data_IF_954039105169
#
_entry.id   IF_954039105169
#
_cell.length_a   1.000
_cell.length_b   1.000
_cell.length_c   1.000
_cell.angle_alpha   90.00
_cell.angle_beta   90.00
_cell.angle_gamma   90.00
#
_symmetry.space_group_name_H-M   'P 1'
#
loop_
_entity.id
_entity.type
_entity.pdbx_description
1 polymer ?
#
# COMPACT_ATOMS: atom_id res chain seq x y z
N UNK A 1 8.35 -1.30 9.89
CA UNK A 1 7.96 -2.21 9.82
C UNK A 1 9.14 -3.20 8.44
N UNK A 2 9.36 -4.31 8.89
CA UNK A 2 10.54 -5.37 8.42
C UNK A 2 9.73 -6.07 6.89
N UNK A 3 10.98 -6.25 6.03
CA UNK A 3 10.09 -7.22 5.29
C UNK A 3 9.84 -8.62 5.26
N UNK A 4 10.19 -9.02 6.44
CA UNK A 4 9.77 -10.72 7.08
C UNK A 4 8.29 -10.32 7.76
N UNK A 5 8.07 -9.31 8.44
CA UNK A 5 7.01 -8.87 8.58
C UNK A 5 5.87 -8.71 7.53
N UNK A 6 5.82 -7.79 6.69
CA UNK A 6 5.04 -7.55 5.06
C UNK A 6 4.97 -9.05 4.42
N UNK A 7 6.17 -9.83 4.78
CA UNK A 7 5.99 -10.89 4.15
C UNK A 7 4.69 -12.05 5.08
N UNK A 8 5.02 -12.48 6.31
CA UNK A 8 3.89 -12.58 7.32
C UNK A 8 2.45 -12.69 6.87
N UNK A 9 2.17 -10.95 6.72
CA UNK A 9 0.64 -10.62 6.05
C UNK A 9 0.86 -10.89 5.21
N UNK A 10 1.35 -11.03 3.94
CA UNK A 10 1.26 -11.67 2.52
C UNK A 10 1.03 -12.55 2.41
N UNK A 11 1.54 -13.49 3.11
CA UNK A 11 1.38 -14.84 3.16
C UNK A 11 0.05 -15.36 3.81
N UNK A 12 -0.12 -14.80 4.54
CA UNK A 12 -1.78 -15.09 5.50
C UNK A 12 -3.11 -14.78 4.45
N UNK A 13 -3.08 -13.64 3.44
CA UNK A 13 -3.74 -13.19 2.82
C UNK A 13 -3.80 -14.26 2.02
N UNK A 14 -2.34 -14.51 1.27
CA UNK A 14 -2.77 -15.61 0.09
C UNK A 14 -2.86 -17.02 0.48
N UNK A 15 -2.91 -17.74 1.85
CA UNK A 15 -3.31 -19.06 2.68
C UNK A 15 -4.85 -18.77 2.60
N UNK A 16 -5.93 -17.61 2.47
CA UNK A 16 -6.94 -17.64 2.34
C UNK A 16 -7.34 -17.23 1.37
N UNK A 17 -6.15 -16.92 0.36
CA UNK A 17 -7.18 -16.72 -0.97
C UNK A 17 -6.72 -18.38 -1.98
N UNK A 18 -6.36 -18.76 -1.65
CA UNK A 18 -6.19 -20.67 -1.65
C UNK A 18 -7.47 -21.19 -1.36
N UNK A 19 -8.34 -20.86 -0.22
CA UNK A 19 -9.48 -21.22 -0.40
C UNK A 19 -11.00 -20.82 -1.08
N UNK A 20 -10.39 -19.54 -2.29
CA UNK A 20 -11.87 -19.10 -2.50
C UNK A 20 -11.36 -20.62 -4.17
N UNK A 21 -12.38 -21.01 -5.02
CA UNK A 21 -12.58 -21.86 -5.89
C UNK A 21 -12.34 -21.16 -6.75
N UNK A 22 -12.68 -19.82 -7.10
CA UNK A 22 -11.93 -18.87 -8.72
C UNK A 22 -10.39 -18.79 -8.46
N UNK A 23 -9.60 -18.92 -7.59
CA UNK A 23 -8.32 -18.51 -7.78
C UNK A 23 -7.97 -20.17 -8.24
N UNK A 24 -6.95 -19.60 -9.34
CA UNK A 24 -5.78 -20.62 -10.05
C UNK A 24 -4.80 -20.31 -9.02
N UNK A 25 -4.07 -19.02 -8.76
CA UNK A 25 -2.74 -18.96 -8.16
C UNK A 25 -2.84 -17.49 -7.99
N UNK A 26 -1.75 -17.62 -7.38
CA UNK A 26 -0.85 -16.24 -7.08
C UNK A 26 0.33 -16.11 -6.77
N UNK A 27 0.96 -14.43 -6.65
CA UNK A 27 2.17 -14.13 -7.02
C UNK A 27 2.25 -13.61 -6.13
N UNK A 28 3.19 -13.43 -5.07
CA UNK A 28 3.75 -12.37 -3.93
C UNK A 28 4.94 -11.32 -4.41
N UNK A 29 4.32 -10.14 -4.76
CA UNK A 29 5.89 -8.97 -4.49
C UNK A 29 5.70 -8.49 -3.13
N UNK A 30 7.13 -8.78 -2.63
CA UNK A 30 7.26 -8.47 -1.15
C UNK A 30 8.10 -6.67 -1.17
N UNK A 31 8.02 -5.95 -0.39
CA UNK A 31 9.22 -5.17 -0.88
C UNK A 31 9.24 -4.02 -2.42
N UNK A 32 8.27 -4.85 -3.60
CA UNK A 32 8.49 -4.36 -4.50
C UNK A 32 6.85 -4.41 -4.93
N UNK A 33 6.60 -3.75 -5.96
CA UNK A 33 5.68 -3.76 -6.94
C UNK A 33 5.10 -5.18 -7.92
N UNK A 34 4.03 -5.52 -7.73
CA UNK A 34 3.97 -6.69 -9.13
C UNK A 34 4.35 -6.04 -10.25
N UNK A 35 4.48 -7.12 -11.44
CA UNK A 35 4.91 -6.24 -12.55
C UNK A 35 3.74 -5.38 -13.41
N UNK A 36 4.64 -4.51 -14.09
CA UNK A 36 3.41 -3.31 -14.77
C UNK A 36 2.46 -3.71 -15.57
N UNK A 37 1.21 -3.21 -15.36
CA UNK A 37 0.54 -3.34 -16.49
C UNK A 37 -0.65 -1.83 -16.85
N UNK A 38 -0.95 -1.62 -17.59
CA UNK A 38 -1.77 -0.30 -17.97
C UNK A 38 -2.32 0.33 -16.99
N UNK A 39 -2.88 -0.63 -15.95
CA UNK A 39 -3.70 -0.15 -15.00
C UNK A 39 -2.37 0.79 -13.71
N UNK A 40 -1.53 -0.41 -13.56
CA UNK A 40 -0.80 0.01 -12.64
C UNK A 40 -0.07 0.85 -12.90
N UNK A 41 0.17 1.28 -14.10
CA UNK A 41 1.49 2.85 -14.49
C UNK A 41 0.37 4.16 -14.23
N UNK A 42 -0.97 3.87 -14.90
CA UNK A 42 -1.44 5.23 -14.76
C UNK A 42 -2.21 5.28 -12.72
N UNK A 43 -1.97 4.44 -12.10
CA UNK A 43 -2.08 4.41 -11.43
C UNK A 43 -0.98 5.05 -9.98
N UNK A 44 0.28 4.58 -10.88
CA UNK A 44 1.15 5.01 -10.31
C UNK A 44 2.18 3.78 -9.18
N UNK A 45 1.70 2.74 -9.40
CA UNK A 45 1.88 1.22 -8.39
C UNK A 45 3.26 1.08 -8.96
N UNK A 46 3.71 0.85 -10.22
CA UNK A 46 4.95 0.99 -10.36
C UNK A 46 6.33 1.24 -9.32
N UNK A 47 5.63 2.30 -8.70
CA UNK A 47 7.07 3.62 -8.19
C UNK A 47 6.53 3.14 -6.41
N UNK A 48 6.00 1.72 -6.40
CA UNK A 48 5.85 1.72 -4.83
C UNK A 48 6.91 0.65 -4.35
N UNK A 49 7.78 0.72 -3.65
CA UNK A 49 8.54 0.05 -3.21
C UNK A 49 9.14 0.33 -1.83
N UNK A 50 9.31 -0.80 -0.92
CA UNK A 50 10.26 -0.73 0.29
C UNK A 50 9.35 -1.87 1.34
N UNK A 51 10.42 -1.93 2.33
CA UNK A 51 10.05 -3.46 3.21
C UNK A 51 8.55 -3.32 3.95
N UNK A 52 7.69 -1.75 3.98
CA UNK A 52 6.15 -2.31 4.45
C UNK A 52 5.62 -2.14 3.31
N UNK A 53 5.58 -2.55 2.17
CA UNK A 53 4.72 -2.54 0.80
C UNK A 53 5.22 -4.06 0.15
N UNK A 54 3.80 -4.21 -0.34
CA UNK A 54 3.67 -5.64 -1.44
C UNK A 54 2.12 -5.76 -2.32
N UNK A 55 2.27 -6.48 -3.18
CA UNK A 55 1.05 -6.60 -3.91
C UNK A 55 1.44 -8.00 -3.84
N UNK A 56 0.15 -8.63 -3.54
CA UNK A 56 -0.73 -9.85 -4.10
C UNK A 56 -1.52 -10.29 -5.28
N UNK A 57 -0.40 -10.22 -7.18
CA UNK A 57 -1.46 -10.64 -8.21
C UNK A 57 -1.89 -11.69 -7.64
N UNK A 58 -3.74 -12.28 -7.92
CA UNK A 58 -4.61 -13.02 -8.34
C UNK A 58 -4.75 -13.23 -9.41
N UNK A 59 -4.65 -14.50 -9.63
CA UNK A 59 -5.19 -15.18 -11.27
C UNK A 59 -6.45 -15.97 -10.51
N UNK A 60 -7.38 -15.73 -11.72
CA UNK A 60 -8.74 -16.15 -11.62
C UNK A 60 -8.85 -17.27 -12.33
N UNK A 61 -9.71 -18.20 -12.57
CA UNK A 61 -10.29 -18.77 -13.55
C UNK A 61 -11.21 -18.13 -14.68
N UNK A 62 -11.03 -18.57 -16.08
CA UNK A 62 -11.68 -17.70 -16.72
C UNK A 62 -13.44 -17.67 -16.38
N UNK A 63 -13.40 -16.25 -17.19
CA UNK A 63 -14.84 -15.61 -16.93
C UNK A 63 -15.70 -16.51 -17.48
N UNK A 64 -15.10 -17.54 -19.10
CA UNK A 64 -16.45 -17.96 -19.26
C UNK A 64 -16.72 -19.68 -18.81
N UNK A 65 -15.60 -20.11 -17.24
CA UNK A 65 -15.76 -21.07 -17.10
C UNK A 65 -15.79 -21.04 -15.14
N UNK A 66 -16.53 -19.94 -14.98
CA UNK A 66 -16.94 -19.21 -13.61
C UNK A 66 -18.50 -18.23 -13.49
N UNK A 67 -19.27 -18.59 -12.99
CA UNK A 67 -20.54 -17.80 -12.27
C UNK A 67 -20.13 -16.60 -12.00
N UNK A 68 -19.18 -16.31 -10.82
CA UNK A 68 -18.91 -15.28 -10.47
C UNK A 68 -18.03 -14.22 -11.39
N UNK A 69 -18.84 -12.75 -11.04
CA UNK A 69 -17.88 -12.10 -12.01
C UNK A 69 -16.76 -11.22 -10.92
N UNK A 70 -15.73 -10.85 -11.16
CA UNK A 70 -14.34 -11.01 -10.60
C UNK A 70 -14.67 -9.48 -9.38
N UNK A 71 -16.33 -8.96 -9.43
CA UNK A 71 -16.14 -8.03 -8.72
C UNK A 71 -17.29 -8.43 -7.28
N UNK A 72 -17.58 -9.48 -7.67
CA UNK A 72 -18.65 -10.52 -6.98
C UNK A 72 -17.54 -10.89 -6.54
N UNK A 73 -16.54 -11.60 -6.37
CA UNK A 73 -14.90 -12.51 -5.58
C UNK A 73 -14.30 -11.66 -5.18
N UNK A 74 -14.45 -10.00 -5.31
CA UNK A 74 -13.71 -9.01 -4.78
C UNK A 74 -14.65 -8.64 -3.48
N UNK A 75 -15.90 -9.00 -3.84
CA UNK A 75 -16.73 -8.90 -2.82
C UNK A 75 -16.52 -9.61 -1.33
N UNK A 76 -16.98 -10.95 -1.83
CA UNK A 76 -16.94 -11.62 -1.27
C UNK A 76 -15.91 -12.03 -0.09
N UNK A 77 -14.04 -11.78 -0.74
CA UNK A 77 -13.25 -11.42 0.13
C UNK A 77 -12.76 -11.03 0.68
N UNK A 78 -13.34 -9.46 0.45
CA UNK A 78 -13.17 -8.05 0.97
C UNK A 78 -13.29 -7.97 2.57
N UNK A 79 -14.00 -8.83 3.60
CA UNK A 79 -14.31 -8.81 4.45
C UNK A 79 -13.13 -9.40 5.57
N UNK A 80 -13.12 -10.79 5.03
CA UNK A 80 -11.71 -12.16 5.74
C UNK A 80 -10.22 -11.16 5.27
N UNK A 81 -9.92 -10.65 4.17
CA UNK A 81 -8.82 -9.89 4.09
C UNK A 81 -8.67 -8.65 4.63
N UNK A 82 -9.71 -8.18 5.24
CA UNK A 82 -9.80 -6.59 6.27
C UNK A 82 -9.77 -7.23 7.30
N UNK A 83 -10.24 -8.33 7.85
CA UNK A 83 -9.86 -8.98 8.95
C UNK A 83 -8.19 -9.14 9.64
N UNK A 84 -7.62 -10.05 8.43
CA UNK A 84 -6.51 -10.21 8.35
C UNK A 84 -5.52 -8.85 8.51
N UNK A 85 -5.86 -7.75 7.47
CA UNK A 85 -4.88 -6.65 7.66
C UNK A 85 -5.23 -5.84 8.76
N UNK A 86 -6.65 -5.95 10.17
CA UNK A 86 -7.01 -5.43 11.07
C UNK A 86 -5.82 -5.63 12.06
N UNK A 87 -5.37 -7.22 11.72
CA UNK A 87 -4.40 -8.09 13.00
C UNK A 87 -3.09 -7.68 12.90
N UNK A 88 -2.97 -7.11 11.77
CA UNK A 88 -1.25 -6.41 11.81
C UNK A 88 -0.94 -5.31 11.37
N UNK A 89 -2.63 -4.06 11.87
CA UNK A 89 -2.52 -2.67 11.25
C UNK A 89 -1.99 -2.41 9.92
N UNK A 90 -2.48 -2.96 8.88
CA UNK A 90 -2.01 -3.38 8.02
C UNK A 90 -2.75 -2.25 7.21
N UNK A 91 -2.82 -1.93 5.94
CA UNK A 91 -3.88 -1.21 4.94
C UNK A 91 -3.58 -2.04 3.90
N UNK A 92 -4.81 -2.81 3.60
CA UNK A 92 -4.80 -3.53 1.97
C UNK A 92 -5.77 -2.89 1.48
N UNK A 93 -5.85 -2.88 0.00
CA UNK A 93 -6.57 -2.41 -1.06
C UNK A 93 -6.64 -3.79 -1.63
N UNK A 94 -8.56 -4.31 -1.98
CA UNK A 94 -8.05 -4.70 -3.37
C UNK A 94 -8.88 -3.97 -4.00
N UNK A 95 -7.66 -4.03 -5.55
CA UNK A 95 -7.55 -3.43 -6.91
C UNK A 95 -7.86 -4.74 -8.40
N UNK A 96 -9.14 -4.07 -8.93
CA UNK A 96 -9.68 -5.14 -9.75
C UNK A 96 -9.54 -3.65 -11.08
N UNK A 97 -9.45 -4.75 -12.84
CA UNK A 97 -9.02 -4.59 -13.07
C UNK A 97 -10.36 -3.53 -13.75
N UNK A 98 -10.68 -2.30 -14.23
CA UNK A 98 -12.19 -1.39 -14.83
C UNK A 98 -12.20 -2.20 -15.95
N UNK A 99 -13.80 -1.94 -16.26
CA UNK A 99 -13.69 -1.84 -17.73
C UNK A 99 -13.57 -0.46 -18.29
N UNK A 100 -12.87 -0.86 -19.90
CA UNK A 100 -12.67 1.03 -20.27
C UNK A 100 -10.87 1.65 -19.44
N UNK A 101 -11.23 2.69 -19.69
CA UNK A 101 -10.40 3.40 -19.64
C UNK A 101 -9.38 3.79 -18.10
N UNK A 102 -8.14 3.48 -17.75
CA UNK A 102 -8.00 3.35 -16.21
C UNK A 102 -7.96 5.23 -15.81
N UNK A 103 -7.75 4.95 -14.90
CA UNK A 103 -8.28 6.29 -13.87
C UNK A 103 -7.53 6.16 -12.50
N UNK A 104 -6.96 6.92 -11.99
CA UNK A 104 -6.32 7.23 -10.74
C UNK A 104 -7.17 6.58 -9.56
N UNK A 105 -8.50 7.17 -9.73
CA UNK A 105 -9.54 6.45 -8.64
C UNK A 105 -10.76 6.76 -9.18
N UNK A 106 -11.54 5.76 -8.70
CA UNK A 106 -13.45 6.43 -8.92
C UNK A 106 -13.65 7.36 -8.51
N UNK A 107 -13.61 7.89 -7.33
CA UNK A 107 -13.47 9.16 -6.18
C UNK A 107 -12.36 10.20 -6.12
N UNK A 108 -11.86 10.95 -7.03
CA UNK A 108 -10.89 11.64 -6.16
C UNK A 108 -11.37 13.17 -5.69
N UNK A 109 -10.57 13.46 -4.28
CA UNK A 109 -10.70 14.80 -4.10
C UNK A 109 -9.21 15.44 -4.33
N UNK A 110 -9.35 17.25 -4.89
CA UNK A 110 -7.68 17.33 -4.48
C UNK A 110 -8.80 18.44 -3.71
N UNK A 111 -7.43 19.06 -2.71
CA UNK A 111 -7.28 19.89 -1.65
C UNK A 111 -6.17 20.90 -1.85
N UNK A 112 -6.41 21.94 -2.24
CA UNK A 112 -5.69 23.27 -2.88
C UNK A 112 -5.82 24.35 -1.43
N UNK A 113 -4.44 24.79 -1.16
CA UNK A 113 -4.50 26.02 -0.04
C UNK A 113 -3.02 26.33 0.24
N UNK A 114 -2.89 27.37 0.43
CA UNK A 114 -1.02 28.18 0.74
C UNK A 114 -0.39 27.66 2.06
N UNK A 115 -1.42 26.83 3.10
CA UNK A 115 -0.38 25.74 3.92
C UNK A 115 -0.96 24.47 3.83
N UNK A 116 0.21 23.41 4.09
CA UNK A 116 0.57 22.35 3.97
C UNK A 116 -0.42 21.63 5.09
N UNK A 117 0.39 21.86 6.23
CA UNK A 117 -0.19 21.90 7.35
C UNK A 117 -1.85 21.73 7.83
N UNK A 118 -2.55 22.92 6.81
CA UNK A 118 -3.94 23.05 6.80
C UNK A 118 -4.71 22.28 5.90
N UNK A 119 -3.87 22.22 4.81
CA UNK A 119 -4.42 20.86 3.59
C UNK A 119 -4.51 19.91 4.33
N UNK A 120 -3.62 19.46 5.19
CA UNK A 120 -3.49 18.09 5.91
C UNK A 120 -4.67 17.99 6.53
N UNK A 121 -4.96 18.75 7.45
CA UNK A 121 -6.34 18.75 8.20
C UNK A 121 -7.57 18.56 7.43
N UNK A 122 -7.42 19.25 6.56
CA UNK A 122 -8.76 19.32 5.54
C UNK A 122 -8.93 17.93 4.89
N UNK A 123 -7.66 17.68 4.50
CA UNK A 123 -7.57 16.32 3.61
C UNK A 123 -7.96 14.97 4.59
N UNK A 124 -7.50 15.08 6.08
CA UNK A 124 -8.02 14.21 6.81
C UNK A 124 -9.60 13.85 7.38
N UNK A 125 -10.04 15.52 7.38
CA UNK A 125 -11.61 15.45 7.45
C UNK A 125 -12.28 14.93 5.87
N UNK A 126 -11.74 15.24 5.17
CA UNK A 126 -12.28 14.66 3.76
C UNK A 126 -12.64 13.18 3.79
N UNK A 127 -11.01 12.31 4.22
CA UNK A 127 -10.77 11.11 4.38
C UNK A 127 -12.09 10.59 5.11
N UNK A 128 -12.09 11.23 6.44
CA UNK A 128 -13.10 10.84 8.06
C UNK A 128 -14.46 10.84 7.27
N UNK A 129 -14.95 11.73 6.62
CA UNK A 129 -16.69 11.82 5.84
C UNK A 129 -16.23 10.65 4.70
N UNK A 130 -15.13 10.39 3.68
CA UNK A 130 -15.61 9.29 2.83
C UNK A 130 -15.51 7.66 3.40
N UNK A 131 -14.56 7.81 4.62
CA UNK A 131 -14.54 6.48 4.89
C UNK A 131 -15.71 5.82 5.68
N UNK A 132 -16.43 7.06 6.20
CA UNK A 132 -18.29 7.14 7.08
C UNK A 132 -18.84 6.94 5.88
N UNK A 133 -18.82 7.04 4.50
CA UNK A 133 -19.74 7.43 3.94
C UNK A 133 -20.37 5.89 2.87
N UNK A 134 -21.68 5.16 2.93
CA UNK A 134 -21.95 4.52 2.43
C UNK A 134 -21.43 3.71 1.11
N UNK A 135 -21.28 2.92 0.98
CA UNK A 135 -20.85 2.66 -0.51
C UNK A 135 -19.29 2.83 -1.24
N UNK A 136 -18.73 3.59 -0.12
CA UNK A 136 -17.54 3.74 -0.11
C UNK A 136 -16.53 2.86 0.26
N UNK A 137 -15.53 2.40 -0.92
CA UNK A 137 -14.77 1.43 0.24
C UNK A 137 -13.09 1.75 -0.26
N UNK A 138 -12.04 1.32 0.55
CA UNK A 138 -10.22 1.55 0.11
C UNK A 138 -10.56 2.91 -0.36
N UNK A 139 -10.97 3.90 0.78
CA UNK A 139 -10.59 5.57 0.98
C UNK A 139 -9.10 5.41 1.48
N UNK A 140 -8.59 6.74 0.20
CA UNK A 140 -6.80 6.58 0.98
C UNK A 140 -6.56 8.06 0.53
N UNK A 141 -5.17 8.00 1.28
CA UNK A 141 -4.67 9.92 0.59
C UNK A 141 -2.94 9.53 0.04
N UNK A 142 -2.58 10.45 -0.31
CA UNK A 142 -1.29 10.61 -0.40
C UNK A 142 -0.07 10.95 0.68
N UNK A 143 -1.05 11.33 1.98
CA UNK A 143 -0.10 11.77 3.04
C UNK A 143 0.76 10.65 3.53
N UNK A 144 2.02 10.47 3.38
CA UNK A 144 2.74 9.61 4.21
C UNK A 144 2.40 9.68 5.94
N UNK A 145 2.53 8.57 6.47
CA UNK A 145 2.33 8.47 7.86
C UNK A 145 3.45 8.77 8.43
N UNK A 146 3.74 9.42 9.69
CA UNK A 146 4.85 9.67 10.39
C UNK A 146 5.91 8.66 10.54
N UNK A 147 7.27 8.88 10.50
CA UNK A 147 8.03 8.55 10.54
C UNK A 147 9.09 9.00 11.58
N UNK A 148 9.62 7.65 12.47
CA UNK A 148 10.69 8.69 12.97
C UNK A 148 12.37 8.43 12.34
N UNK A 149 12.47 9.61 12.08
CA UNK A 149 13.75 9.53 11.53
C UNK A 149 15.42 9.83 12.93
N UNK A 150 16.02 8.91 12.66
CA UNK A 150 17.54 8.85 13.62
C UNK A 150 17.65 9.58 12.72
N UNK A 151 18.84 10.69 13.15
CA UNK A 151 19.68 11.49 12.23
C UNK A 151 21.30 11.55 13.10
N UNK A 152 22.05 10.98 12.51
CA UNK A 152 23.27 10.71 13.00
C UNK A 152 23.83 12.18 12.80
N UNK A 153 24.14 13.41 13.64
CA UNK A 153 25.19 14.37 13.66
C UNK A 153 26.47 14.56 14.10
N UNK A 154 27.80 14.67 13.44
CA UNK A 154 28.80 14.52 14.08
C UNK A 154 29.27 15.85 14.57
N UNK A 155 29.42 16.14 15.40
CA UNK A 155 30.65 17.24 16.06
C UNK A 155 32.21 17.28 15.42
N UNK A 156 31.86 18.19 14.31
CA UNK A 156 32.92 18.38 13.62
C UNK A 156 34.03 18.61 14.15
N UNK A 157 34.21 19.81 15.12
CA UNK A 157 35.27 20.18 15.80
C UNK A 157 35.65 19.06 17.48
N UNK A 158 34.76 18.69 17.47
CA UNK A 158 34.88 17.62 18.66
C UNK A 158 35.81 16.25 18.26
N UNK A 159 35.07 15.87 16.57
CA UNK A 159 36.31 14.74 15.94
C UNK A 159 37.70 15.34 16.05
N UNK A 160 37.89 16.67 15.57
CA UNK A 160 38.91 17.06 15.03
C UNK A 160 39.61 17.18 16.24
N UNK A 161 39.62 17.27 17.29
CA UNK A 161 40.16 17.93 18.85
C UNK A 161 40.99 16.07 18.60
N UNK A 162 39.95 15.23 18.87
CA UNK A 162 40.34 13.63 18.82
C UNK A 162 40.91 13.32 18.14
N UNK A 163 41.40 13.60 16.94
CA UNK A 163 42.15 13.49 15.66
C UNK A 163 41.38 11.96 14.80
N UNK A 164 39.78 12.23 14.74
CA UNK A 164 38.75 11.20 13.95
C UNK A 164 38.36 12.25 12.91
N UNK A 165 38.69 11.99 12.10
CA UNK A 165 38.17 12.32 10.91
C UNK A 165 36.10 11.88 10.73
N UNK A 166 35.62 13.14 10.19
CA UNK A 166 33.98 12.68 10.27
C UNK A 166 33.68 11.49 9.68
N UNK A 167 34.42 11.27 8.06
CA UNK A 167 34.09 10.24 7.66
C UNK A 167 34.59 8.85 8.29
N UNK A 168 35.26 8.65 9.45
CA UNK A 168 35.46 7.18 10.04
C UNK A 168 34.63 7.32 11.18
N UNK A 169 33.53 8.51 11.32
CA UNK A 169 32.49 8.09 12.62
C UNK A 169 31.35 7.36 11.43
N UNK A 170 31.27 7.90 10.60
CA UNK A 170 30.04 7.92 9.81
C UNK A 170 30.21 6.41 8.84
N UNK A 171 31.38 6.05 8.64
CA UNK A 171 31.90 5.02 7.71
C UNK A 171 31.77 3.28 8.17
N UNK A 172 31.83 3.65 9.40
CA UNK A 172 31.16 2.12 10.56
C UNK A 172 30.05 1.80 10.20
#
# INVERSE_FOLDING_TARGET
TTLERTAVVTQEIAQYLTTIPEVIDYQNYIGASSPITFNGLVRHYDLRGGSNMADIQVNLVHKEHRDLQSHDIAKIVRPNIQKIAQKYNANVKIVEVPPGPPVLSTLVAEIYGPNYEDQIKVAKQVKDILENTVDVVDADWMVEANQIEYRLEVDKEKAMLNGVAPQQVVGN
#
